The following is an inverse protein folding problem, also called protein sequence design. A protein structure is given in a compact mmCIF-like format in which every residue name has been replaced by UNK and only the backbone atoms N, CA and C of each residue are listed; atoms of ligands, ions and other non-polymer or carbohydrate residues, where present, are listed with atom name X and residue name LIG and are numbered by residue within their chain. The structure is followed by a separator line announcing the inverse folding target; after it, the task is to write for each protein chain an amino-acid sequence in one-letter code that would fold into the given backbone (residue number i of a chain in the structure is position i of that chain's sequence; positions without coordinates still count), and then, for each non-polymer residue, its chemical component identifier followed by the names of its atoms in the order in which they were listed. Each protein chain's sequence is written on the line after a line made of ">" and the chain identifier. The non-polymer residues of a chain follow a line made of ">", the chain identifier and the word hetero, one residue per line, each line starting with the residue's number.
data_IF_463401595159
#
_entry.id   IF_463401595159
#
_cell.length_a   1.000
_cell.length_b   1.000
_cell.length_c   1.000
_cell.angle_alpha   90.00
_cell.angle_beta   90.00
_cell.angle_gamma   90.00
#
_symmetry.space_group_name_H-M   'P 1'
#
loop_
_entity.id
_entity.type
_entity.pdbx_description
1 polymer ?
#
# COMPACT_ATOMS: atom_id res chain seq x y z
N UNK A 1 10.54 -10.87 15.51
CA UNK A 1 10.02 -11.28 14.40
C UNK A 1 10.79 -12.25 13.86
N UNK A 2 10.50 -13.26 13.25
CA UNK A 2 12.18 -14.15 12.71
C UNK A 2 11.47 -14.10 10.63
N UNK A 3 12.54 -14.08 9.95
CA UNK A 3 13.10 -13.90 8.35
C UNK A 3 11.40 -14.43 8.00
N UNK A 4 10.86 -15.55 8.58
CA UNK A 4 9.63 -16.16 7.25
C UNK A 4 8.28 -15.16 7.60
N UNK A 5 7.98 -14.48 8.71
CA UNK A 5 6.73 -14.05 9.54
C UNK A 5 7.21 -12.71 8.70
N UNK A 6 8.32 -12.10 8.58
CA UNK A 6 8.42 -10.68 7.99
C UNK A 6 8.56 -11.09 5.90
N UNK A 7 8.95 -11.62 5.69
CA UNK A 7 8.61 -11.66 4.27
C UNK A 7 7.37 -11.94 4.07
N UNK A 8 6.42 -12.92 4.54
CA UNK A 8 5.04 -13.05 4.34
C UNK A 8 4.19 -11.52 4.40
N UNK A 9 4.43 -10.60 5.05
CA UNK A 9 4.13 -9.39 5.18
C UNK A 9 4.79 -8.66 4.40
N UNK A 10 5.61 -9.06 3.45
CA UNK A 10 6.27 -7.65 3.16
C UNK A 10 5.34 -7.04 1.49
N UNK A 11 5.37 -6.35 1.07
CA UNK A 11 5.51 -5.79 -0.29
C UNK A 11 6.82 -5.46 -0.94
N UNK A 12 7.35 -6.76 -1.65
CA UNK A 12 8.84 -5.81 -2.51
C UNK A 12 8.76 -4.77 -3.22
N UNK A 13 9.38 -3.37 -2.72
CA UNK A 13 8.62 -2.66 -3.82
C UNK A 13 9.46 -2.12 -4.43
N UNK A 14 9.14 -2.14 -6.28
CA UNK A 14 10.21 -0.76 -6.60
C UNK A 14 9.02 0.33 -7.39
N UNK A 15 9.02 1.28 -7.50
CA UNK A 15 8.20 2.32 -7.96
C UNK A 15 8.79 3.77 -8.25
N UNK A 16 10.37 3.86 -8.47
CA UNK A 16 10.99 4.98 -8.95
C UNK A 16 10.61 5.14 -10.61
N UNK A 17 10.48 6.39 -10.70
CA UNK A 17 10.00 6.76 -12.12
C UNK A 17 10.92 6.02 -13.42
N UNK A 18 12.09 5.75 -13.01
CA UNK A 18 13.61 5.16 -13.85
C UNK A 18 13.56 4.24 -13.85
N UNK A 19 12.75 3.08 -12.82
CA UNK A 19 12.69 2.10 -13.11
C UNK A 19 12.64 1.09 -13.72
N UNK A 20 13.63 0.10 -14.09
CA UNK A 20 13.78 -0.58 -15.78
C UNK A 20 13.03 -1.82 -15.74
N UNK A 21 12.54 -2.27 -16.62
CA UNK A 21 12.13 -3.88 -16.60
C UNK A 21 13.42 -4.79 -15.85
N UNK A 22 14.59 -4.50 -16.28
CA UNK A 22 15.70 -5.09 -15.67
C UNK A 22 15.59 -4.95 -13.80
N UNK A 23 15.39 -3.62 -13.74
CA UNK A 23 15.03 -3.84 -11.88
C UNK A 23 13.74 -3.94 -11.76
N UNK A 24 12.81 -3.89 -12.00
CA UNK A 24 11.62 -5.19 -11.74
C UNK A 24 11.45 -6.39 -11.79
N UNK A 25 12.21 -7.38 -12.72
CA UNK A 25 13.16 -8.44 -12.89
C UNK A 25 13.60 -8.73 -11.77
N UNK A 26 14.53 -8.25 -11.63
CA UNK A 26 14.98 -7.94 -9.99
C UNK A 26 13.99 -8.53 -8.37
N UNK A 27 13.29 -7.98 -8.35
CA UNK A 27 12.21 -7.28 -7.12
C UNK A 27 11.30 -9.27 -7.64
N UNK A 28 10.75 -9.38 -8.98
CA UNK A 28 10.00 -10.74 -8.86
C UNK A 28 11.04 -12.04 -8.84
N UNK A 29 12.03 -12.17 -9.57
CA UNK A 29 12.72 -13.40 -8.74
C UNK A 29 13.04 -13.01 -7.28
N UNK A 30 13.19 -12.13 -6.79
CA UNK A 30 13.55 -12.13 -5.37
C UNK A 30 12.34 -13.00 -4.55
N UNK A 31 11.07 -11.98 -5.00
CA UNK A 31 9.66 -12.48 -4.12
C UNK A 31 9.54 -13.82 -4.70
N UNK A 32 9.87 -14.03 -5.77
CA UNK A 32 9.17 -15.34 -6.04
C UNK A 32 10.17 -16.57 -5.13
N UNK A 33 11.78 -16.44 -5.14
CA UNK A 33 12.10 -17.09 -4.14
C UNK A 33 12.25 -17.08 -2.85
N UNK A 34 11.74 -16.19 -2.34
CA UNK A 34 11.26 -15.95 -1.07
C UNK A 34 10.09 -15.71 -0.39
N UNK A 35 9.30 -15.91 -1.15
CA UNK A 35 7.64 -15.92 -0.78
C UNK A 35 7.36 -14.85 -0.33
N UNK A 36 7.77 -13.52 -0.51
CA UNK A 36 7.13 -12.44 -0.23
C UNK A 36 5.28 -12.31 -0.22
N UNK A 37 4.65 -11.51 0.93
CA UNK A 37 3.70 -11.23 0.60
C UNK A 37 3.20 -10.80 -0.85
N UNK A 38 3.40 -9.72 -1.76
CA UNK A 38 3.44 -9.15 -2.77
C UNK A 38 5.01 -8.77 -3.47
N UNK A 39 4.67 -8.33 -4.45
CA UNK A 39 5.60 -7.08 -5.14
C UNK A 39 4.91 -5.95 -4.88
N UNK A 40 5.19 -4.96 -5.27
CA UNK A 40 4.45 -3.29 -5.37
C UNK A 40 5.46 -2.82 -6.75
N UNK A 41 4.38 -2.57 -7.29
CA UNK A 41 5.38 -1.75 -8.73
C UNK A 41 4.40 -1.23 -9.52
N UNK A 42 4.79 -0.07 -10.21
CA UNK A 42 4.13 0.42 -10.99
C UNK A 42 3.54 -0.04 -12.01
N UNK A 43 1.88 0.52 -12.81
CA UNK A 43 1.06 0.06 -13.41
C UNK A 43 1.24 -0.80 -14.54
N UNK A 44 2.45 0.24 -15.62
CA UNK A 44 2.68 0.02 -16.48
C UNK A 44 3.17 -1.54 -16.37
N UNK A 45 4.01 -2.19 -15.55
CA UNK A 45 5.22 -3.46 -15.03
C UNK A 45 3.68 -4.79 -14.68
N UNK A 46 2.52 -4.48 -14.45
CA UNK A 46 1.41 -5.16 -14.07
C UNK A 46 1.54 -6.67 -14.44
N UNK A 47 1.34 -6.52 -16.15
CA UNK A 47 1.00 -7.66 -16.61
C UNK A 47 2.12 -8.61 -17.06
N UNK A 48 2.93 -7.83 -17.13
CA UNK A 48 5.00 -8.64 -16.82
C UNK A 48 4.70 -8.96 -15.62
N UNK A 49 4.98 -8.31 -14.65
CA UNK A 49 4.82 -9.11 -13.18
C UNK A 49 3.48 -10.48 -12.68
N UNK A 50 2.77 -9.98 -13.50
CA UNK A 50 1.69 -10.75 -13.19
C UNK A 50 1.59 -12.93 -14.35
N UNK A 51 2.43 -12.43 -15.51
CA UNK A 51 2.64 -13.23 -16.10
C UNK A 51 4.25 -14.10 -15.81
N UNK A 52 4.94 -13.29 -15.11
CA UNK A 52 6.71 -13.96 -14.07
C UNK A 52 5.89 -14.45 -12.85
N UNK A 53 5.17 -13.84 -11.99
CA UNK A 53 4.28 -14.68 -10.67
C UNK A 53 3.54 -15.77 -11.17
N UNK A 54 3.12 -16.20 -12.20
CA UNK A 54 1.77 -17.10 -12.49
C UNK A 54 2.09 -18.08 -11.25
N UNK A 55 1.72 -18.81 -10.67
CA UNK A 55 1.93 -20.16 -9.70
C UNK A 55 2.51 -20.21 -8.65
N UNK A 56 3.18 -18.43 -8.33
CA UNK A 56 4.36 -18.57 -7.46
C UNK A 56 3.34 -18.59 -5.91
N UNK A 57 2.41 -17.81 -5.47
CA UNK A 57 1.85 -17.48 -4.90
C UNK A 57 1.49 -16.25 -4.48
N UNK A 58 2.55 -15.34 -4.69
CA UNK A 58 2.95 -13.93 -4.46
C UNK A 58 1.95 -13.27 -5.45
N UNK A 59 1.58 -12.44 -5.07
CA UNK A 59 0.85 -11.10 -5.05
C UNK A 59 0.85 -10.47 -6.01
N UNK A 60 0.66 -9.70 -6.90
CA UNK A 60 1.18 -8.40 -7.50
C UNK A 60 -0.15 -6.90 -7.24
N UNK A 61 1.11 -6.39 -6.76
CA UNK A 61 0.26 -5.27 -5.99
C UNK A 61 0.78 -3.99 -6.68
N UNK A 62 0.00 -2.88 -7.35
CA UNK A 62 0.40 -1.76 -8.18
C UNK A 62 -0.56 -0.49 -6.85
N UNK A 63 -0.04 0.67 -7.62
CA UNK A 63 -0.49 1.65 -7.23
C UNK A 63 -1.20 2.50 -7.92
N UNK A 64 -2.24 3.20 -7.32
CA UNK A 64 -3.50 4.37 -8.02
C UNK A 64 -3.74 5.88 -7.80
N UNK A 65 -3.46 6.60 -9.00
CA UNK A 65 -3.53 7.92 -8.27
C UNK A 65 -2.56 8.57 -8.14
N UNK A 66 -1.24 7.47 -7.97
CA UNK A 66 0.49 8.01 -7.28
C UNK A 66 1.26 8.84 -7.77
N UNK A 67 2.01 9.25 -7.12
CA UNK A 67 1.89 9.34 -5.74
C UNK A 67 1.12 10.00 -5.14
N UNK A 68 0.57 11.36 -5.80
CA UNK A 68 -0.01 12.83 -5.66
C UNK A 68 -1.66 12.77 -4.92
N UNK A 69 -2.63 11.29 -5.56
CA UNK A 69 -3.34 11.42 -5.36
C UNK A 69 -4.79 12.39 -5.83
N UNK A 70 -3.99 13.32 -6.90
CA UNK A 70 -4.54 14.56 -7.35
C UNK A 70 -5.55 14.39 -9.01
N UNK A 71 -5.46 12.65 -9.20
CA UNK A 71 -6.39 12.61 -9.85
C UNK A 71 -7.89 12.71 -9.88
N UNK A 72 -8.53 13.02 -10.44
CA UNK A 72 -10.13 12.82 -10.65
C UNK A 72 -10.75 11.44 -9.65
N UNK A 73 -11.60 11.32 -9.58
CA UNK A 73 -12.11 9.90 -8.91
C UNK A 73 -12.71 8.91 -10.05
N UNK A 74 -13.14 9.24 -11.44
CA UNK A 74 -13.37 8.45 -11.92
C UNK A 74 -12.16 7.99 -12.90
N UNK A 75 -11.09 8.71 -13.21
CA UNK A 75 -9.75 8.19 -13.38
C UNK A 75 -9.22 7.08 -12.65
N UNK A 76 -9.22 7.45 -11.02
CA UNK A 76 -8.65 6.33 -10.12
C UNK A 76 -9.40 4.93 -10.77
N UNK A 77 -10.55 5.38 -10.31
CA UNK A 77 -11.67 4.11 -10.47
C UNK A 77 -11.38 3.41 -12.20
N UNK A 78 -11.06 4.02 -13.32
CA UNK A 78 -10.15 3.55 -14.67
C UNK A 78 -8.76 3.16 -14.34
N UNK A 79 -8.38 3.52 -13.53
CA UNK A 79 -6.86 2.97 -13.59
C UNK A 79 -6.98 1.66 -12.57
N UNK A 80 -8.09 1.35 -11.64
CA UNK A 80 -8.07 0.20 -11.06
C UNK A 80 -8.77 -0.70 -11.63
N UNK A 81 -9.57 -0.65 -12.64
CA UNK A 81 -10.28 -1.62 -13.50
C UNK A 81 -8.94 -1.76 -14.67
N UNK A 82 -8.26 -1.21 -14.94
CA UNK A 82 -7.15 -1.54 -16.23
C UNK A 82 -6.24 -2.23 -15.20
N UNK A 83 -5.60 -1.72 -14.11
CA UNK A 83 -4.63 -2.65 -13.21
C UNK A 83 -4.87 -4.26 -13.15
N UNK A 84 -6.45 -4.28 -12.32
CA UNK A 84 -7.15 -5.53 -12.86
C UNK A 84 -7.14 -6.19 -13.53
N UNK A 85 -7.68 -5.52 -14.72
CA UNK A 85 -7.53 -6.53 -16.13
C UNK A 85 -5.70 -6.91 -16.22
N UNK A 86 -5.17 -6.45 -16.23
CA UNK A 86 -3.69 -6.56 -16.42
C UNK A 86 -2.85 -8.02 -15.46
N UNK A 87 -3.78 -8.13 -14.12
CA UNK A 87 -3.72 -9.02 -13.22
C UNK A 87 -3.39 -8.43 -11.84
N UNK A 88 -3.21 -7.42 -11.82
CA UNK A 88 -3.36 -6.91 -10.42
C UNK A 88 -4.26 -7.73 -9.23
N UNK A 89 -3.89 -8.08 -8.40
CA UNK A 89 -4.45 -9.30 -7.12
C UNK A 89 -4.86 -7.74 -6.07
N UNK A 90 -3.32 -6.70 -6.13
CA UNK A 90 -3.88 -5.70 -4.65
C UNK A 90 -3.69 -4.38 -5.27
N UNK A 91 -4.03 -3.43 -5.20
CA UNK A 91 -4.21 -2.25 -5.55
C UNK A 91 -4.38 -0.98 -4.03
N UNK A 92 -2.73 -0.40 -4.12
CA UNK A 92 -2.33 0.73 -3.19
C UNK A 92 -2.81 1.80 -3.94
N UNK A 93 -4.13 2.33 -3.35
CA UNK A 93 -4.62 4.11 -4.15
C UNK A 93 -4.24 4.99 -2.59
N UNK A 94 -3.90 5.96 -3.33
CA UNK A 94 -2.91 7.46 -2.72
C UNK A 94 -4.86 8.45 -2.63
N UNK A 95 -5.40 8.82 -1.39
CA UNK A 95 -6.33 9.83 -1.63
C UNK A 95 -6.03 11.08 -2.01
N UNK A 96 -7.18 11.87 -2.43
CA UNK A 96 -6.93 12.95 -2.66
C UNK A 96 -6.62 13.77 -1.38
N UNK A 97 -5.38 13.94 -1.18
CA UNK A 97 -5.02 14.92 0.07
C UNK A 97 -5.84 16.33 -0.68
N UNK A 98 -5.73 16.82 -1.20
CA UNK A 98 -6.29 18.77 -1.36
C UNK A 98 -7.32 17.92 -0.61
N UNK A 99 -9.01 17.25 -1.03
CA UNK A 99 -10.26 17.54 -0.65
C UNK A 99 -9.96 16.99 0.70
N UNK A 100 -9.31 16.10 1.26
CA UNK A 100 -9.25 16.03 2.91
C UNK A 100 -8.96 16.82 3.41
N UNK A 101 -7.83 18.52 3.05
CA UNK A 101 -7.60 19.41 3.61
C UNK A 101 -8.73 20.52 3.66
N UNK A 102 -9.59 20.57 2.81
CA UNK A 102 -10.59 21.39 2.32
C UNK A 102 -12.17 20.86 3.02
N UNK A 103 -11.57 19.83 3.68
CA UNK A 103 -12.88 18.97 4.84
C UNK A 103 -14.16 18.55 3.70
N UNK A 104 -13.13 17.84 2.61
CA UNK A 104 -14.80 17.31 1.57
C UNK A 104 -14.76 15.91 1.81
N UNK A 105 -14.88 15.89 3.05
CA UNK A 105 -14.97 14.45 3.13
C UNK A 105 -16.14 13.47 3.11
N UNK A 106 -16.88 13.75 2.02
CA UNK A 106 -17.93 13.11 1.42
C UNK A 106 -17.44 12.57 0.34
N UNK A 107 -16.69 13.87 -0.38
CA UNK A 107 -15.62 13.13 -1.93
C UNK A 107 -14.82 12.09 -1.29
N UNK A 108 -13.76 12.25 -0.39
CA UNK A 108 -12.80 11.37 -0.25
C UNK A 108 -13.26 10.08 0.51
N UNK A 109 -14.77 9.89 1.08
CA UNK A 109 -15.50 8.51 1.35
C UNK A 109 -16.01 8.21 -0.08
N UNK A 110 -16.93 9.02 -0.88
CA UNK A 110 -17.28 8.37 -2.38
C UNK A 110 -15.94 7.94 -3.33
N UNK A 111 -14.68 8.39 -3.09
CA UNK A 111 -13.61 8.37 -4.09
C UNK A 111 -13.32 6.88 -3.54
N UNK A 112 -13.06 6.20 -1.80
CA UNK A 112 -12.40 5.19 -1.55
C UNK A 112 -13.57 4.27 -1.48
N UNK A 113 -14.71 4.27 -1.75
CA UNK A 113 -15.76 3.32 -1.70
C UNK A 113 -16.10 3.07 -3.13
N UNK A 114 -16.02 4.03 -4.05
CA UNK A 114 -16.44 3.60 -5.74
C UNK A 114 -14.83 3.00 -6.28
N UNK A 115 -13.61 2.89 -5.77
CA UNK A 115 -12.42 2.17 -5.79
C UNK A 115 -12.81 0.77 -4.68
N UNK A 116 -12.97 0.74 -4.17
CA UNK A 116 -13.36 -0.53 -3.20
C UNK A 116 -14.20 -1.58 -3.72
N UNK A 117 -15.66 -0.77 -4.18
CA UNK A 117 -16.43 -1.60 -5.01
C UNK A 117 -15.76 -1.98 -6.57
N UNK A 118 -15.13 -1.37 -6.90
CA UNK A 118 -14.35 -1.56 -8.35
C UNK A 118 -13.68 -3.59 -7.55
N UNK A 119 -12.51 -2.50 -6.77
CA UNK A 119 -11.51 -4.08 -6.11
C UNK A 119 -12.23 -5.10 -5.49
N UNK A 120 -13.61 -5.02 -4.49
CA UNK A 120 -13.78 -5.94 -4.23
C UNK A 120 -15.46 -7.05 -5.14
N UNK A 121 -15.15 -6.68 -6.14
CA UNK A 121 -16.57 -7.38 -7.49
C UNK A 121 -15.33 -8.53 -8.21
N UNK A 122 -14.32 -7.67 -8.13
CA UNK A 122 -12.94 -8.44 -8.52
C UNK A 122 -11.96 -9.55 -7.64
N UNK A 123 -12.75 -9.93 -6.66
CA UNK A 123 -12.32 -10.38 -5.21
C UNK A 123 -10.53 -9.78 -5.11
N UNK A 124 -10.58 -8.97 -5.05
CA UNK A 124 -8.86 -8.33 -5.64
C UNK A 124 -8.92 -7.29 -3.81
N UNK A 125 -7.80 -6.53 -3.46
CA UNK A 125 -7.79 -6.18 -2.22
C UNK A 125 -7.68 -4.87 -2.45
N UNK A 126 -8.26 -3.87 -1.19
CA UNK A 126 -7.61 -2.61 -1.34
C UNK A 126 -6.63 -2.09 0.06
N UNK A 127 -5.56 -1.39 -0.54
CA UNK A 127 -4.79 -0.66 0.79
C UNK A 127 -4.90 0.93 0.09
N UNK A 128 -5.88 1.82 1.11
CA UNK A 128 -5.85 3.54 0.88
C UNK A 128 -4.55 4.01 1.49
N UNK A 129 -4.12 4.80 0.86
CA UNK A 129 -2.89 5.61 1.06
C UNK A 129 -3.66 6.73 1.15
N UNK A 130 -3.00 7.21 2.78
CA UNK A 130 -3.81 8.26 3.87
C UNK A 130 -2.47 9.78 3.47
N UNK A 131 -1.77 9.12 3.24
CA UNK A 131 -0.03 10.23 3.23
C UNK A 131 0.12 10.95 4.55
N UNK A 132 0.34 10.34 5.24
CA UNK A 132 0.49 10.75 7.10
C UNK A 132 1.45 12.07 7.21
N UNK A 133 2.55 12.26 6.17
CA UNK A 133 3.15 13.35 6.08
C UNK A 133 2.46 15.09 5.97
N UNK A 134 1.44 14.39 5.18
CA UNK A 134 0.99 16.10 5.07
C UNK A 134 -0.38 15.91 6.15
N UNK A 135 -0.51 15.50 6.99
CA UNK A 135 -1.65 15.07 7.73
C UNK A 135 -1.84 15.82 9.23
N UNK A 136 -2.28 16.23 9.68
CA UNK A 136 -2.55 16.90 11.09
C UNK A 136 -3.31 15.53 12.16
N UNK A 137 -3.45 15.25 12.81
CA UNK A 137 -3.58 14.02 13.81
C UNK A 137 -5.45 13.97 13.85
N UNK A 138 -6.09 15.32 13.88
CA UNK A 138 -7.39 15.43 13.50
C UNK A 138 -7.43 14.72 12.15
N UNK A 139 -6.88 14.75 11.13
CA UNK A 139 -7.06 14.50 10.10
C UNK A 139 -6.99 12.97 9.36
N UNK A 140 -5.79 12.54 10.30
CA UNK A 140 -5.20 11.67 10.17
C UNK A 140 -7.20 10.06 10.38
N UNK A 141 -7.10 11.06 11.83
CA UNK A 141 -8.38 10.17 12.45
C UNK A 141 -9.27 10.07 11.74
N UNK A 142 -10.04 10.89 11.09
CA UNK A 142 -11.13 11.77 10.14
C UNK A 142 -11.27 10.53 8.68
N UNK A 143 -9.74 10.51 7.89
CA UNK A 143 -9.51 9.40 7.28
C UNK A 143 -9.44 8.17 7.44
N UNK A 144 -9.16 7.52 8.59
CA UNK A 144 -9.39 6.48 8.90
C UNK A 144 -10.68 6.19 9.41
N UNK A 145 -11.30 6.71 10.09
CA UNK A 145 -12.78 6.62 10.10
C UNK A 145 -13.71 6.33 8.97
N UNK A 146 -13.60 7.16 7.88
CA UNK A 146 -13.55 6.93 6.48
C UNK A 146 -13.30 5.78 6.16
N UNK A 147 -12.27 5.34 6.12
CA UNK A 147 -11.59 3.98 5.87
C UNK A 147 -12.50 2.59 6.26
N UNK A 148 -12.16 2.83 7.80
CA UNK A 148 -13.63 1.72 8.67
C UNK A 148 -14.85 1.82 8.24
N UNK A 149 -15.12 3.21 8.36
CA UNK A 149 -16.91 2.99 7.84
C UNK A 149 -17.37 2.17 6.45
N UNK A 150 -16.05 2.93 5.08
CA UNK A 150 -15.76 1.78 3.79
C UNK A 150 -15.90 0.38 3.80
N UNK A 151 -15.02 0.13 4.95
CA UNK A 151 -14.79 -1.61 5.26
C UNK A 151 -13.47 -1.86 4.14
N UNK A 152 -12.60 -0.79 4.08
CA UNK A 152 -11.43 -1.50 3.34
C UNK A 152 -10.64 -2.14 3.97
N UNK A 153 -9.60 -3.39 3.39
CA UNK A 153 -9.02 -3.80 3.50
C UNK A 153 -7.76 -3.36 4.90
N UNK A 154 -7.07 -2.53 4.06
CA UNK A 154 -5.88 -2.14 4.82
C UNK A 154 -6.01 -0.33 4.36
N UNK A 155 -5.34 0.97 5.80
CA UNK A 155 -5.17 1.78 5.14
C UNK A 155 -3.50 1.86 5.31
N UNK A 156 -2.96 2.65 4.81
CA UNK A 156 -1.33 2.65 4.44
C UNK A 156 -1.03 3.88 5.09
N UNK A 157 -0.23 4.37 5.55
CA UNK A 157 0.42 5.40 6.14
C UNK A 157 1.28 6.45 4.69
N UNK A 158 2.10 5.57 3.82
CA UNK A 158 2.73 6.77 3.28
C UNK A 158 3.06 6.56 1.62
N UNK A 159 3.06 6.89 0.91
CA UNK A 159 3.69 6.90 -1.18
C UNK A 159 5.08 6.01 -0.58
N UNK A 160 5.86 6.95 0.16
CA UNK A 160 7.35 7.00 0.24
C UNK A 160 8.05 7.70 -0.87
N UNK A 161 7.26 8.60 -1.46
CA UNK A 161 7.63 10.03 -2.21
C UNK A 161 7.53 11.48 -1.16
N UNK A 162 7.02 11.46 -0.10
CA UNK A 162 6.55 12.01 0.54
C UNK A 162 7.41 12.88 1.79
N UNK A 163 8.40 13.94 2.29
CA UNK A 163 9.57 14.12 2.98
C UNK A 163 9.57 13.02 4.25
N UNK A 164 8.48 12.51 4.96
CA UNK A 164 8.64 11.62 5.75
C UNK A 164 7.48 10.44 5.28
N UNK A 165 8.18 9.45 6.07
CA UNK A 165 7.47 7.74 6.16
C UNK A 165 6.58 7.31 6.97
N UNK A 166 6.53 5.91 6.99
CA UNK A 166 5.75 5.60 8.77
C UNK A 166 6.27 6.06 9.82
N UNK A 167 5.64 6.09 10.89
CA UNK A 167 5.98 6.33 12.38
C UNK A 167 5.29 5.47 12.83
N UNK A 168 5.79 4.61 14.69
CA UNK A 168 5.05 4.08 15.20
C UNK A 168 4.08 5.14 16.00
N UNK A 169 4.24 6.12 16.18
CA UNK A 169 3.12 7.15 16.84
C UNK A 169 1.94 7.40 15.58
N UNK A 170 2.52 7.21 14.24
CA UNK A 170 0.91 7.60 13.22
C UNK A 170 0.13 5.73 12.98
N UNK A 171 0.83 4.99 13.30
CA UNK A 171 0.32 3.14 12.84
C UNK A 171 -0.20 3.17 14.36
N UNK A 172 0.01 3.69 15.66
CA UNK A 172 -0.19 3.46 16.39
C UNK A 172 -2.00 4.28 16.57
N UNK A 173 -2.29 5.94 16.35
CA UNK A 173 -3.30 6.26 15.83
C UNK A 173 -3.99 5.50 15.06
N UNK A 174 -3.64 5.42 14.10
CA UNK A 174 -4.36 4.40 12.58
C UNK A 174 -4.89 3.29 13.40
N UNK A 175 -4.12 2.60 14.45
CA UNK A 175 -4.72 1.49 14.57
C UNK A 175 -5.70 1.67 16.03
N UNK A 176 -5.63 2.67 16.79
CA UNK A 176 -6.61 2.92 17.87
C UNK A 176 -7.86 3.26 16.97
N UNK A 177 -7.99 4.13 15.89
CA UNK A 177 -9.53 4.73 15.03
C UNK A 177 -9.61 3.27 14.15
N UNK A 178 -8.84 2.70 13.83
CA UNK A 178 -9.35 1.48 12.85
C UNK A 178 -9.72 0.17 13.27
N UNK A 179 -9.30 -0.10 14.22
CA UNK A 179 -9.75 -1.20 15.75
C UNK A 179 -9.17 -2.66 14.80
N UNK A 180 -9.95 -3.50 14.61
CA UNK A 180 -9.81 -4.14 14.00
C UNK A 180 -10.43 -4.51 12.61
N UNK A 181 -11.54 -3.69 12.27
CA UNK A 181 -11.91 -3.61 10.73
C UNK A 181 -11.14 -3.79 10.03
N UNK A 182 -9.94 -2.90 9.89
CA UNK A 182 -9.04 -2.85 8.57
C UNK A 182 -7.20 -2.97 9.06
N UNK A 183 -6.93 -3.87 8.72
CA UNK A 183 -5.30 -3.49 8.84
C UNK A 183 -4.74 -2.44 8.02
N UNK A 184 -3.26 -1.99 9.26
CA UNK A 184 -2.69 -1.35 8.66
C UNK A 184 -1.49 -1.93 7.62
N UNK A 185 -1.34 -1.09 7.06
CA UNK A 185 0.10 -1.05 5.90
C UNK A 185 1.31 0.21 6.34
N UNK A 186 2.37 -0.30 6.75
CA UNK A 186 3.50 0.67 7.44
C UNK A 186 4.67 0.55 5.59
N UNK A 187 5.21 1.86 5.01
CA UNK A 187 5.44 1.99 3.90
C UNK A 187 6.36 3.02 4.50
N UNK A 188 7.46 3.43 3.62
CA UNK A 188 8.36 4.97 3.52
C UNK A 188 8.74 4.80 4.65
N UNK A 189 10.44 5.23 4.74
CA UNK A 189 11.09 4.89 6.24
C UNK A 189 11.85 3.97 6.56
N UNK A 190 11.40 2.35 6.21
CA UNK A 190 11.32 1.28 6.53
C UNK A 190 12.67 0.58 6.25
N UNK A 191 13.99 0.87 7.23
CA UNK A 191 15.29 0.36 7.14
C UNK A 191 15.88 -0.60 7.11
N UNK A 192 15.40 -1.25 8.67
CA UNK A 192 15.89 -2.36 9.75
C UNK A 192 15.23 -2.92 10.41
N UNK A 193 15.59 -4.17 10.39
CA UNK A 193 14.91 -5.16 11.39
C UNK A 193 13.85 -4.54 12.60
N UNK A 194 14.70 -3.44 13.45
CA UNK A 194 13.96 -2.81 14.84
C UNK A 194 13.20 -1.94 13.89
N UNK A 195 12.97 -1.20 13.03
CA UNK A 195 11.97 -0.15 12.42
C UNK A 195 10.73 -1.25 12.57
N UNK A 196 10.83 -2.69 11.36
CA UNK A 196 9.61 -3.48 10.95
C UNK A 196 9.18 -4.02 12.16
N UNK A 197 10.12 -3.96 13.59
CA UNK A 197 9.55 -4.65 14.92
C UNK A 197 8.80 -3.90 15.64
N UNK A 198 8.97 -2.35 15.57
CA UNK A 198 8.51 -1.29 16.03
C UNK A 198 7.31 -0.75 15.92
N UNK A 199 7.18 -1.27 14.37
CA UNK A 199 6.40 -0.76 13.73
C UNK A 199 4.93 -1.93 13.57
N UNK A 200 5.48 -3.27 13.70
CA UNK A 200 4.44 -4.15 14.19
C UNK A 200 4.08 -4.43 15.37
N UNK A 201 4.70 -4.11 16.44
CA UNK A 201 4.17 -3.75 17.84
C UNK A 201 3.12 -2.60 18.14
N UNK A 202 3.30 -1.63 16.98
CA UNK A 202 2.36 -0.39 17.04
C UNK A 202 0.93 -1.12 16.25
N UNK A 203 0.90 -1.90 15.74
CA UNK A 203 -0.51 -2.42 15.09
C UNK A 203 -0.22 -2.44 13.61
N UNK A 204 0.65 -2.55 12.82
CA UNK A 204 1.15 -2.89 11.37
C UNK A 204 1.17 -4.45 11.44
N UNK A 205 0.80 -4.78 10.20
CA UNK A 205 0.32 -6.36 9.70
C UNK A 205 0.71 -5.89 8.42
N UNK A 206 1.71 -5.40 7.49
CA UNK A 206 1.75 -5.30 6.52
C UNK A 206 3.22 -4.02 6.19
N UNK A 207 4.26 -4.77 5.35
CA UNK A 207 5.42 -3.44 4.87
C UNK A 207 5.64 -3.38 3.78
N UNK A 208 5.64 -1.98 3.66
CA UNK A 208 5.91 -1.25 2.19
C UNK A 208 7.43 -1.31 1.82
N UNK A 209 8.24 -1.97 1.30
CA UNK A 209 10.13 -1.83 1.74
C UNK A 209 10.45 -2.13 0.30
N UNK A 210 11.55 -1.37 0.45
CA UNK A 210 12.52 -1.53 -1.15
C UNK A 210 13.52 -2.35 -0.62
N UNK A 211 14.20 -2.23 0.68
CA UNK A 211 15.05 -3.37 1.33
C UNK A 211 14.94 -4.19 1.74
N UNK A 212 14.03 -4.68 1.50
CA UNK A 212 13.09 -6.54 2.11
C UNK A 212 14.37 -7.44 2.03
N UNK A 213 15.59 -7.36 1.40
CA UNK A 213 16.58 -8.03 1.29
C UNK A 213 17.39 -7.89 2.61
N UNK A 214 18.04 -6.80 2.56
CA UNK A 214 18.67 -6.29 3.49
C UNK A 214 18.15 -6.50 4.87
N UNK A 215 16.93 -6.05 5.15
CA UNK A 215 16.11 -6.00 6.58
C UNK A 215 16.12 -7.75 6.52
N UNK A 216 15.95 -8.98 6.05
CA UNK A 216 15.46 -10.34 5.61
C UNK A 216 16.49 -11.07 6.09
N UNK A 217 17.83 -10.21 5.97
CA UNK A 217 19.40 -10.36 6.21
C UNK A 217 19.78 -10.35 7.87
N UNK A 218 18.91 -9.17 8.52
CA UNK A 218 18.79 -9.25 9.76
C UNK A 218 18.07 -10.20 10.90
N UNK A 219 16.96 -10.67 10.46
CA UNK A 219 16.46 -11.58 10.82
C UNK A 219 16.42 -13.21 10.79
#
# INVERSE_FOLDING_TARGET
>A
MDKHSFLTMADHTVLKANATEADVLKVLEFAKRYHTASVCINPYYVKYASDFLKGSGVKVCTVIGFPLGQNTKEVKVLETKDAIKNGADEIDMVINVAALKDKKYDYVKEEIKEIFVAVSWSNKLLKVIIENAYLTDEEKRKVCEICREVGVDFVKTSTGFAPTGATVADVKLMKEVVGDKCKIKAAGGIKTKSDVEALYAAGARRFGVSRTEEIAKEL
#
